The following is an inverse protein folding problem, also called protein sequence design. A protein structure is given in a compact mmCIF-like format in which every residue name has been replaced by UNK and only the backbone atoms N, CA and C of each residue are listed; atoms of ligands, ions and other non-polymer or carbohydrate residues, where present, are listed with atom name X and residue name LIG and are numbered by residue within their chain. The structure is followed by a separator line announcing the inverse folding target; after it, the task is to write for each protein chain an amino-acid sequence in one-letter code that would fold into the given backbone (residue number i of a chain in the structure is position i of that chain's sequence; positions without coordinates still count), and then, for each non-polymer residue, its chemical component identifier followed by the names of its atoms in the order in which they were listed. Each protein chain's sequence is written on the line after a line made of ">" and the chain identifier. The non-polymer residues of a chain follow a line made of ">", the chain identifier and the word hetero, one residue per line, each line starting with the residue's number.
data_IF_630642731082
#
_entry.id   IF_630642731082
#
_cell.length_a   1.000
_cell.length_b   1.000
_cell.length_c   1.000
_cell.angle_alpha   90.00
_cell.angle_beta   90.00
_cell.angle_gamma   90.00
#
_symmetry.space_group_name_H-M   'P 1'
#
loop_
_entity.id
_entity.type
_entity.pdbx_description
1 polymer ?
#
# COMPACT_ATOMS: atom_id res chain seq x y z
N UNK A 1 11.69 -6.72 -4.50
CA UNK A 1 11.89 -8.19 -4.49
C UNK A 1 11.24 -8.72 -3.26
N UNK A 2 11.39 -10.18 -3.18
CA UNK A 2 10.29 -10.88 -2.38
C UNK A 2 10.97 -12.32 -1.30
N UNK A 3 11.04 -11.96 0.07
CA UNK A 3 12.20 -12.83 0.47
C UNK A 3 11.00 -13.94 1.44
N UNK A 4 10.96 -14.71 1.07
CA UNK A 4 9.67 -16.01 1.96
C UNK A 4 9.95 -16.10 2.66
N UNK A 5 11.72 -16.45 2.95
CA UNK A 5 11.83 -17.10 4.50
C UNK A 5 12.98 -16.19 5.06
N UNK A 6 12.52 -14.97 5.83
CA UNK A 6 14.15 -14.42 6.72
C UNK A 6 14.24 -15.02 8.12
N UNK A 7 13.50 -16.25 8.85
CA UNK A 7 13.90 -17.08 9.65
C UNK A 7 13.47 -18.53 9.22
N UNK A 8 14.92 -19.39 10.20
CA UNK A 8 14.80 -20.87 10.07
C UNK A 8 13.75 -21.58 9.79
N UNK A 9 12.69 -21.31 10.33
CA UNK A 9 11.34 -21.88 10.83
C UNK A 9 10.45 -21.45 9.51
N UNK A 10 10.64 -20.51 8.65
CA UNK A 10 10.02 -20.21 7.36
C UNK A 10 8.72 -19.45 8.29
N UNK A 11 8.34 -18.50 9.47
CA UNK A 11 7.20 -17.92 9.64
C UNK A 11 7.35 -16.33 9.43
N UNK A 12 8.48 -15.81 8.83
CA UNK A 12 8.67 -14.69 8.54
C UNK A 12 8.98 -14.44 7.34
N UNK A 13 7.97 -13.68 6.55
CA UNK A 13 8.23 -13.11 5.06
C UNK A 13 8.14 -11.95 5.14
N UNK A 14 9.37 -11.22 4.18
CA UNK A 14 10.14 -9.92 3.73
C UNK A 14 9.40 -9.43 2.30
N UNK A 15 8.52 -8.83 2.21
CA UNK A 15 8.16 -7.95 0.73
C UNK A 15 9.18 -6.78 1.07
N UNK A 16 9.88 -6.21 -0.60
CA UNK A 16 10.26 -4.93 -0.55
C UNK A 16 9.99 -4.45 -1.72
N UNK A 17 9.19 -3.52 -2.40
CA UNK A 17 9.31 -3.25 -3.83
C UNK A 17 9.46 -1.47 -3.91
N UNK A 18 10.41 -1.05 -4.97
CA UNK A 18 10.90 -0.21 -5.70
C UNK A 18 10.09 -0.07 -7.26
N UNK A 19 9.70 1.20 -7.54
CA UNK A 19 9.18 1.51 -8.74
C UNK A 19 9.38 3.03 -8.92
N UNK A 20 9.78 3.13 -10.33
CA UNK A 20 10.31 4.45 -10.41
C UNK A 20 9.91 4.82 -12.11
N UNK A 21 8.79 6.06 -12.40
CA UNK A 21 8.40 6.23 -13.65
C UNK A 21 9.50 7.25 -13.89
N UNK A 22 9.22 7.84 -15.17
CA UNK A 22 10.00 9.13 -15.82
C UNK A 22 8.98 10.05 -16.58
N UNK A 23 9.36 11.45 -17.10
CA UNK A 23 8.42 11.87 -17.25
C UNK A 23 7.99 11.89 -18.18
N UNK A 24 8.15 11.12 -18.79
CA UNK A 24 7.51 11.14 -20.64
C UNK A 24 6.98 10.15 -20.68
N UNK A 25 6.35 9.22 -19.58
CA UNK A 25 5.48 8.37 -19.99
C UNK A 25 4.43 8.57 -18.51
N UNK A 26 2.78 8.22 -18.88
CA UNK A 26 1.94 8.57 -17.77
C UNK A 26 1.87 10.10 -17.99
N UNK A 27 1.44 10.90 -18.93
CA UNK A 27 0.52 12.32 -18.91
C UNK A 27 -1.39 11.53 -18.72
N UNK A 28 -2.17 11.57 -17.98
CA UNK A 28 -2.93 11.62 -17.63
C UNK A 28 -3.65 12.24 -16.59
N UNK A 29 -4.18 13.53 -17.29
CA UNK A 29 -4.85 14.87 -16.77
C UNK A 29 -6.31 14.43 -16.05
N UNK A 30 -6.70 12.95 -15.52
CA UNK A 30 -8.08 12.78 -14.93
C UNK A 30 -7.90 12.31 -13.67
N UNK A 31 -6.95 11.62 -13.58
CA UNK A 31 -6.56 11.43 -11.86
C UNK A 31 -5.71 12.06 -10.91
N UNK A 32 -6.10 13.05 -10.50
CA UNK A 32 -5.09 14.03 -9.65
C UNK A 32 -4.68 13.32 -8.29
N UNK A 33 -5.95 12.35 -8.26
CA UNK A 33 -6.41 12.22 -6.48
C UNK A 33 -6.08 10.49 -6.59
N UNK A 34 -5.29 9.68 -7.62
CA UNK A 34 -4.81 8.11 -7.49
C UNK A 34 -6.09 7.87 -8.06
N UNK A 35 -5.99 6.96 -8.33
CA UNK A 35 -7.68 5.96 -8.23
C UNK A 35 -8.41 5.16 -7.19
N UNK A 36 -9.02 6.24 -6.59
CA UNK A 36 -9.72 6.42 -5.22
C UNK A 36 -11.20 5.88 -5.81
N UNK A 37 -11.61 4.88 -5.56
CA UNK A 37 -13.19 4.69 -5.52
C UNK A 37 -13.19 4.12 -3.87
N UNK A 38 -13.94 5.06 -3.58
CA UNK A 38 -14.57 5.12 -1.84
C UNK A 38 -13.52 5.39 -0.73
N UNK A 39 -12.71 5.87 -0.76
CA UNK A 39 -11.87 6.34 -0.15
C UNK A 39 -10.27 5.23 0.40
N UNK A 40 -10.48 4.23 -0.68
CA UNK A 40 -9.05 3.10 -1.33
C UNK A 40 -8.83 3.35 -2.21
N UNK A 41 -7.61 3.48 -2.11
CA UNK A 41 -6.33 3.33 -3.40
C UNK A 41 -6.51 2.27 -4.30
N UNK A 42 -6.95 2.06 -5.06
CA UNK A 42 -7.22 0.95 -6.00
C UNK A 42 -6.65 0.47 -7.26
N UNK A 43 -5.27 0.98 -7.15
CA UNK A 43 -4.36 1.08 -8.32
C UNK A 43 -3.21 1.85 -7.75
N UNK A 44 -1.62 1.51 -8.56
CA UNK A 44 -0.55 1.93 -8.22
C UNK A 44 -0.92 3.08 -9.26
N UNK A 45 -1.14 4.38 -9.09
CA UNK A 45 -1.45 5.49 -9.99
C UNK A 45 -0.50 6.34 -9.62
N UNK A 46 0.65 6.28 -9.70
CA UNK A 46 1.75 6.84 -9.68
C UNK A 46 2.10 7.82 -9.61
N UNK A 47 1.56 8.34 -11.17
CA UNK A 47 2.06 9.31 -12.16
C UNK A 47 3.10 9.46 -12.71
N UNK A 48 3.54 10.34 -13.42
CA UNK A 48 4.71 10.85 -14.09
C UNK A 48 5.71 11.11 -12.79
N UNK A 49 6.94 10.94 -13.23
CA UNK A 49 8.41 11.48 -12.64
C UNK A 49 8.06 10.94 -11.24
N UNK A 50 7.59 10.09 -10.98
CA UNK A 50 7.02 8.87 -9.71
C UNK A 50 8.27 8.16 -9.08
N UNK A 51 8.48 8.00 -7.24
CA UNK A 51 9.28 6.98 -6.74
C UNK A 51 8.60 6.36 -6.28
N UNK A 52 8.17 4.95 -5.74
CA UNK A 52 7.58 4.08 -4.78
C UNK A 52 8.46 3.67 -4.09
N UNK A 53 8.73 3.40 -2.92
CA UNK A 53 9.20 2.31 -2.12
C UNK A 53 7.63 1.86 -1.05
N UNK A 54 8.20 0.15 -1.29
CA UNK A 54 7.18 -0.36 0.08
C UNK A 54 8.05 -1.60 0.79
N UNK A 55 7.76 -1.65 1.62
CA UNK A 55 8.32 -2.51 2.76
C UNK A 55 7.17 -3.18 3.23
N UNK A 56 6.73 -4.56 3.47
CA UNK A 56 6.33 -5.74 4.07
C UNK A 56 6.59 -6.65 5.25
N UNK A 57 6.08 -6.69 6.13
CA UNK A 57 7.09 -7.79 7.22
C UNK A 57 5.50 -8.42 7.44
N UNK A 58 5.72 -9.97 7.01
CA UNK A 58 4.38 -10.95 7.42
C UNK A 58 5.43 -11.92 8.35
N UNK A 59 4.42 -12.37 9.72
CA UNK A 59 4.47 -13.04 10.48
C UNK A 59 3.31 -14.47 10.21
N UNK A 60 3.45 -15.84 10.25
CA UNK A 60 2.74 -17.03 10.20
C UNK A 60 3.18 -17.13 11.76
N UNK A 61 1.68 -16.98 12.15
CA UNK A 61 0.98 -17.47 13.51
C UNK A 61 0.78 -19.13 13.71
N UNK A 62 0.12 -19.64 13.09
CA UNK A 62 0.36 -21.14 12.72
C UNK A 62 -0.21 -21.24 10.89
N UNK A 63 -0.58 -22.66 10.50
CA UNK A 63 -0.24 -22.75 9.09
C UNK A 63 -1.83 -22.10 8.45
N UNK A 64 -2.86 -21.49 9.15
CA UNK A 64 -4.31 -21.13 8.98
C UNK A 64 -4.11 -19.18 9.58
N UNK A 65 -3.13 -18.51 10.04
CA UNK A 65 -2.93 -17.58 10.46
C UNK A 65 -1.88 -16.45 10.22
N UNK A 66 -2.39 -15.44 9.97
CA UNK A 66 -1.33 -14.66 9.41
C UNK A 66 -1.28 -12.81 10.25
N UNK A 67 -0.55 -12.79 10.11
CA UNK A 67 -0.47 -11.12 10.86
C UNK A 67 0.81 -10.64 9.82
N UNK A 68 0.74 -9.02 9.13
CA UNK A 68 1.38 -8.32 8.27
C UNK A 68 1.53 -7.06 8.68
N UNK A 69 2.74 -6.26 8.86
CA UNK A 69 2.29 -4.95 9.33
C UNK A 69 3.41 -4.20 7.84
N UNK A 70 3.05 -3.05 6.80
CA UNK A 70 3.16 -2.98 5.81
C UNK A 70 3.60 -1.19 6.03
N UNK A 71 4.08 -0.56 5.46
CA UNK A 71 4.35 0.63 5.26
C UNK A 71 5.14 1.27 3.51
N UNK A 72 4.53 2.07 3.32
CA UNK A 72 5.02 2.47 1.66
C UNK A 72 4.70 4.10 2.10
N UNK A 73 6.01 4.25 1.04
CA UNK A 73 6.46 5.98 0.37
C UNK A 73 6.54 6.19 -1.03
N UNK A 74 5.37 7.51 -1.07
CA UNK A 74 5.43 7.68 -3.17
C UNK A 74 5.58 9.36 -2.98
N UNK A 75 6.67 9.64 -3.62
CA UNK A 75 7.04 10.90 -4.28
C UNK A 75 6.53 10.76 -5.51
N UNK A 76 5.54 11.73 -5.63
CA UNK A 76 4.93 11.84 -7.17
C UNK A 76 5.53 13.29 -8.01
N UNK A 77 5.44 13.30 -8.78
CA UNK A 77 5.98 14.49 -9.74
C UNK A 77 7.28 15.30 -9.23
N UNK A 78 7.51 14.47 -8.69
CA UNK A 78 9.03 15.13 -8.08
C UNK A 78 10.32 16.18 -8.54
N UNK A 79 9.63 16.36 -9.59
CA UNK A 79 10.44 17.61 -10.34
C UNK A 79 9.45 19.35 -10.36
N UNK A 80 8.55 18.91 -9.39
CA UNK A 80 7.74 20.02 -9.37
C UNK A 80 8.17 20.57 -7.67
N UNK A 81 7.81 21.77 -7.51
CA UNK A 81 7.56 22.81 -6.70
C UNK A 81 6.87 22.37 -5.32
N UNK A 82 5.76 21.90 -5.61
CA UNK A 82 5.41 21.41 -4.87
C UNK A 82 4.73 20.01 -4.95
N UNK A 83 5.50 19.50 -4.88
CA UNK A 83 5.76 17.75 -5.33
C UNK A 83 4.58 16.85 -4.21
N UNK A 84 3.84 16.08 -4.37
CA UNK A 84 3.19 15.46 -3.86
C UNK A 84 3.78 14.14 -2.97
N UNK A 85 3.36 13.78 -1.76
CA UNK A 85 4.46 12.73 -1.00
C UNK A 85 2.86 11.96 -0.17
N UNK A 86 2.85 10.91 -0.44
CA UNK A 86 2.22 9.49 0.51
C UNK A 86 3.08 8.81 0.77
N UNK A 87 2.75 9.02 2.45
CA UNK A 87 2.70 7.77 3.19
C UNK A 87 1.77 7.11 4.03
N UNK A 88 1.82 5.76 3.90
CA UNK A 88 0.94 4.59 4.43
C UNK A 88 1.77 3.79 5.21
N UNK A 89 0.71 3.54 6.07
CA UNK A 89 1.47 2.13 7.21
C UNK A 89 0.04 1.61 7.59
N UNK A 90 0.06 0.66 7.32
CA UNK A 90 -1.02 -0.57 7.70
C UNK A 90 -0.92 -2.32 8.51
N UNK A 91 -1.51 -2.47 9.32
CA UNK A 91 -1.29 -3.86 9.62
C UNK A 91 -3.03 -4.64 8.98
N UNK A 92 -2.41 -5.44 8.55
CA UNK A 92 -3.26 -7.20 8.36
C UNK A 92 -3.53 -7.99 9.28
N UNK A 93 -4.43 -8.58 8.98
CA UNK A 93 -4.90 -10.00 9.70
C UNK A 93 -5.35 -11.15 8.58
N UNK A 94 -5.24 -12.06 8.78
CA UNK A 94 -5.55 -13.35 7.62
C UNK A 94 -5.76 -14.30 8.25
N UNK A 95 -7.29 -15.28 8.62
CA UNK A 95 -7.22 -16.27 9.17
C UNK A 95 -7.99 -16.85 8.00
N UNK A 96 -7.82 -18.29 7.86
CA UNK A 96 -8.33 -19.22 7.33
C UNK A 96 -9.17 -20.04 8.38
N UNK A 97 -10.79 -19.82 8.18
CA UNK A 97 -11.95 -20.52 9.26
C UNK A 97 -12.22 -21.07 8.44
N UNK A 98 -12.14 -21.66 7.43
CA UNK A 98 -12.90 -23.12 6.96
C UNK A 98 -12.24 -23.62 5.98
N UNK A 99 -11.98 -24.65 5.14
CA UNK A 99 -11.29 -24.97 3.90
C UNK A 99 -11.83 -24.12 2.87
N UNK A 100 -12.61 -23.64 2.83
CA UNK A 100 -13.12 -22.31 1.42
C UNK A 100 -13.16 -21.16 2.22
N UNK A 101 -13.02 -20.93 3.33
CA UNK A 101 -13.33 -19.24 3.82
C UNK A 101 -12.18 -18.72 4.35
N UNK A 102 -11.98 -17.39 4.33
CA UNK A 102 -10.89 -16.53 4.95
C UNK A 102 -11.78 -15.50 5.14
N UNK A 103 -11.12 -15.22 6.58
CA UNK A 103 -11.32 -13.95 7.10
C UNK A 103 -9.95 -12.82 6.57
N UNK A 104 -9.88 -11.87 6.58
CA UNK A 104 -9.43 -10.64 6.04
C UNK A 104 -9.52 -9.64 6.82
N UNK A 105 -8.72 -8.65 8.02
CA UNK A 105 -9.17 -7.23 8.44
C UNK A 105 -7.98 -6.88 7.44
N UNK A 106 -7.75 -5.13 7.81
CA UNK A 106 -6.99 -4.32 7.70
C UNK A 106 -6.90 -3.09 8.69
N UNK A 107 -6.29 -2.64 9.15
CA UNK A 107 -6.16 -1.08 9.76
C UNK A 107 -4.54 -0.51 9.42
N UNK A 108 -5.30 0.68 8.96
CA UNK A 108 -4.01 1.57 8.70
C UNK A 108 -4.01 3.26 8.73
N UNK A 109 -2.93 4.15 8.04
CA UNK A 109 -3.43 5.21 8.34
C UNK A 109 -2.30 6.04 7.14
N UNK A 110 -2.85 6.76 6.31
CA UNK A 110 -2.18 7.36 5.41
C UNK A 110 -1.75 9.16 5.06
N UNK A 111 -1.13 9.17 5.00
CA UNK A 111 -0.90 10.76 5.04
C UNK A 111 0.06 11.55 3.94
N UNK A 112 -1.25 11.94 3.28
CA UNK A 112 -0.76 13.24 2.09
C UNK A 112 -0.22 14.82 2.06
N UNK A 113 1.18 14.88 1.62
CA UNK A 113 1.30 16.03 1.45
C UNK A 113 1.27 16.73 0.23
N UNK A 114 1.66 18.01 0.31
CA UNK A 114 0.95 18.57 -1.11
C UNK A 114 -0.65 18.05 -2.07
N UNK A 115 -1.14 17.66 -1.47
CA UNK A 115 -2.47 17.35 -2.26
C UNK A 115 -2.70 18.10 -3.34
N UNK A 116 -3.03 17.24 -4.94
CA UNK A 116 -3.22 18.53 -5.83
C UNK A 116 -2.08 19.32 -5.97
N UNK A 117 -0.75 18.84 -5.82
CA UNK A 117 0.48 19.78 -5.77
C UNK A 117 0.34 20.98 -5.58
N UNK A 118 0.18 21.29 -4.71
CA UNK A 118 -0.64 22.75 -3.68
C UNK A 118 0.18 22.71 -2.50
N UNK A 119 1.55 23.65 -2.28
CA UNK A 119 2.33 23.77 -1.20
C UNK A 119 1.48 23.98 0.19
N UNK A 120 1.68 23.26 1.46
CA UNK A 120 1.03 23.11 2.80
C UNK A 120 -0.40 22.39 3.07
N UNK A 121 -0.95 21.93 1.67
CA UNK A 121 -2.23 21.24 1.42
C UNK A 121 -1.73 20.03 1.88
N UNK A 122 -2.07 19.61 2.98
CA UNK A 122 -1.56 18.01 3.70
C UNK A 122 -3.19 17.65 3.99
N UNK A 123 -3.05 16.41 3.50
CA UNK A 123 -4.64 15.31 4.37
C UNK A 123 -4.15 13.90 5.24
N UNK A 124 -4.95 13.50 5.93
CA UNK A 124 -4.83 12.17 6.83
C UNK A 124 -5.92 11.57 6.44
N UNK A 125 -5.89 10.41 6.07
CA UNK A 125 -6.82 9.32 6.18
C UNK A 125 -6.91 8.49 6.96
N UNK A 126 -7.73 7.55 7.95
CA UNK A 126 -7.72 6.47 8.56
C UNK A 126 -8.60 5.36 7.33
N UNK A 127 -7.34 4.20 7.74
CA UNK A 127 -8.39 3.20 6.49
C UNK A 127 -8.42 1.89 7.32
N UNK A 128 -9.89 1.28 7.33
CA UNK A 128 -9.90 -0.10 7.90
C UNK A 128 -10.78 -0.57 7.15
N UNK A 129 -10.26 -2.21 7.17
CA UNK A 129 -11.57 -3.23 6.20
C UNK A 129 -11.32 -4.56 6.91
N UNK A 130 -12.89 -5.21 6.56
CA UNK A 130 -13.01 -6.80 7.25
C UNK A 130 -14.03 -7.03 6.06
N UNK A 131 -13.08 -8.38 5.53
CA UNK A 131 -13.59 -8.77 4.33
C UNK A 131 -13.27 -10.46 4.80
N UNK A 132 -14.71 -10.81 4.35
CA UNK A 132 -14.83 -12.66 4.26
C UNK A 132 -14.65 -12.89 2.83
N UNK A 133 -14.03 -13.94 2.32
CA UNK A 133 -13.94 -14.49 1.42
C UNK A 133 -13.94 -15.62 0.92
N UNK A 134 -14.79 -16.26 0.13
CA UNK A 134 -15.17 -17.34 -0.18
C UNK A 134 -14.68 -17.81 -1.43
N UNK A 135 -13.96 -19.02 -1.39
CA UNK A 135 -13.27 -19.73 -2.99
C UNK A 135 -14.50 -21.28 -3.44
N UNK A 136 -15.27 -20.98 -4.35
CA UNK A 136 -15.82 -21.93 -4.72
C UNK A 136 -14.71 -22.65 -5.73
#
# INVERSE_FOLDING_TARGET
>A
MYFPQLSKDGAWELKTEYAKTKNCWYDHGAFQDGWSYDGALLGDAMGPDAQKFYVGVKRHLNADERIGFNAMHVDMERSLAAAQQLDEFWFSYERQLEKDVYLEAMLGLAKLDNAGFANGRDDTSCLASVTLRWRM
#
